data_IF_073194954958
#
_entry.id   IF_073194954958
#
_cell.length_a   1.000
_cell.length_b   1.000
_cell.length_c   1.000
_cell.angle_alpha   90.00
_cell.angle_beta   90.00
_cell.angle_gamma   90.00
#
_symmetry.space_group_name_H-M   'P 1'
#
loop_
_entity.id
_entity.type
_entity.pdbx_description
1 polymer ?
#
# COMPACT_ATOMS: atom_id res chain seq x y z
N UNK A 1 -15.73 -7.38 2.62
CA UNK A 1 -14.58 -7.15 3.51
C UNK A 1 -13.60 -6.26 2.79
N UNK A 2 -13.21 -5.94 1.35
CA UNK A 2 -11.55 -5.46 0.64
C UNK A 2 -11.15 -4.23 1.04
N UNK A 3 -11.85 -3.06 1.65
CA UNK A 3 -11.19 -1.70 2.27
C UNK A 3 -11.36 -1.85 3.41
N UNK A 4 -11.86 -2.73 4.21
CA UNK A 4 -10.97 -2.78 5.94
C UNK A 4 -9.64 -3.71 5.51
N UNK A 5 -9.81 -4.85 4.69
CA UNK A 5 -8.27 -5.71 4.45
C UNK A 5 -7.41 -4.65 4.13
N UNK A 6 -7.33 -4.05 3.36
CA UNK A 6 -6.26 -3.09 2.68
C UNK A 6 -6.20 -2.26 3.80
N UNK A 7 -6.59 -1.74 4.81
CA UNK A 7 -6.33 -0.19 6.16
C UNK A 7 -5.94 -1.86 6.60
N UNK A 8 -5.97 -2.30 7.22
CA UNK A 8 -5.37 -3.14 8.05
C UNK A 8 -3.69 -3.73 7.59
N UNK A 9 -3.66 -3.78 6.00
CA UNK A 9 -2.55 -4.16 5.69
C UNK A 9 -1.75 -2.95 5.00
N UNK A 10 -2.51 -1.64 4.78
CA UNK A 10 -2.01 -0.66 5.06
C UNK A 10 -0.62 -0.02 6.23
N UNK A 11 -1.56 -0.40 7.46
CA UNK A 11 -1.12 -0.27 8.61
C UNK A 11 0.44 -1.02 9.15
N UNK A 12 0.07 -2.52 8.80
CA UNK A 12 0.98 -3.85 8.59
C UNK A 12 2.16 -3.20 7.48
N UNK A 13 2.05 -2.61 6.93
CA UNK A 13 3.00 -1.98 5.43
C UNK A 13 3.96 -1.11 6.69
N UNK A 14 2.86 0.04 7.28
CA UNK A 14 3.63 1.37 8.10
C UNK A 14 4.55 0.67 9.11
N UNK A 15 4.14 -0.42 9.68
CA UNK A 15 4.91 -1.35 10.81
C UNK A 15 6.26 -1.32 10.09
N UNK A 16 6.16 -2.06 9.14
CA UNK A 16 7.28 -2.96 8.33
C UNK A 16 8.61 -2.12 8.12
N UNK A 17 7.62 -1.01 7.39
CA UNK A 17 8.66 0.25 6.95
C UNK A 17 9.32 1.05 7.82
N UNK A 18 8.24 1.15 9.38
CA UNK A 18 9.19 1.68 10.65
C UNK A 18 10.09 0.99 11.43
N UNK A 19 9.81 -0.52 10.89
CA UNK A 19 10.86 -1.08 11.70
C UNK A 19 12.44 -0.97 10.81
N UNK A 20 12.19 -1.05 9.17
CA UNK A 20 12.96 -1.11 8.36
C UNK A 20 13.81 0.33 8.62
N UNK A 21 13.50 1.13 8.80
CA UNK A 21 13.81 2.45 8.68
C UNK A 21 14.19 3.29 10.37
N UNK A 22 14.05 2.67 11.32
CA UNK A 22 14.27 2.91 12.68
C UNK A 22 15.91 3.08 13.11
N UNK A 23 16.78 2.14 11.98
CA UNK A 23 18.22 2.56 11.99
C UNK A 23 18.59 3.92 12.28
N UNK A 24 17.74 4.50 11.34
CA UNK A 24 17.94 5.91 10.27
C UNK A 24 17.63 6.73 10.67
N UNK A 25 16.01 7.08 11.20
CA UNK A 25 15.54 8.30 11.34
C UNK A 25 14.85 7.61 12.71
N UNK A 26 15.47 6.57 13.16
CA UNK A 26 15.28 7.05 14.95
C UNK A 26 13.77 6.54 15.24
N UNK A 27 13.12 6.92 16.58
CA UNK A 27 11.69 7.08 16.81
C UNK A 27 10.89 7.98 16.01
N UNK A 28 10.78 8.54 14.79
CA UNK A 28 10.64 9.79 14.13
C UNK A 28 9.98 8.43 13.09
N UNK A 29 10.32 7.36 12.89
CA UNK A 29 9.83 6.53 12.10
C UNK A 29 8.05 6.11 12.20
N UNK A 30 8.16 5.98 13.51
CA UNK A 30 6.85 5.43 14.23
C UNK A 30 5.31 6.35 13.78
N UNK A 31 5.84 7.35 13.86
CA UNK A 31 4.49 8.49 13.66
C UNK A 31 4.54 8.52 12.09
N UNK A 32 4.92 7.63 11.04
CA UNK A 32 4.59 7.47 9.69
C UNK A 32 3.77 6.05 9.68
N UNK A 33 3.77 5.35 11.07
CA UNK A 33 2.98 3.74 11.15
C UNK A 33 1.34 4.10 10.53
N UNK A 34 1.04 5.22 11.46
CA UNK A 34 -0.68 5.48 11.42
C UNK A 34 -0.82 5.46 9.59
N UNK A 35 -0.05 6.43 9.46
CA UNK A 35 -0.15 7.01 7.54
C UNK A 35 -0.15 5.97 6.53
N UNK A 36 0.75 4.46 7.12
CA UNK A 36 0.11 3.71 6.50
C UNK A 36 -1.22 3.13 5.76
N UNK A 37 -1.92 2.99 6.57
CA UNK A 37 -3.26 3.27 6.33
C UNK A 37 -3.91 3.73 5.49
N UNK A 38 -3.25 4.76 5.10
CA UNK A 38 -3.70 5.84 3.93
C UNK A 38 -3.08 5.64 2.66
N UNK A 39 -1.81 5.33 3.00
CA UNK A 39 -1.13 4.90 1.89
C UNK A 39 -1.88 3.53 1.26
N UNK A 40 -2.09 2.79 2.34
CA UNK A 40 -2.72 1.20 1.70
C UNK A 40 -3.74 1.40 1.13
N UNK A 41 -4.75 2.32 1.43
CA UNK A 41 -6.14 2.89 0.84
C UNK A 41 -5.68 3.16 -0.78
N UNK A 42 -4.84 4.37 -1.02
CA UNK A 42 -4.79 4.85 -1.68
C UNK A 42 -4.52 3.95 -3.13
N UNK A 43 -3.26 3.01 -2.26
CA UNK A 43 -2.45 1.74 -3.24
C UNK A 43 -3.92 1.12 -3.91
N UNK A 44 -4.90 0.40 -2.93
CA UNK A 44 -6.29 -0.21 -2.97
C UNK A 44 -7.27 0.60 -4.62
N UNK A 45 -6.99 1.81 -4.48
CA UNK A 45 -7.91 2.59 -5.29
C UNK A 45 -7.52 2.91 -6.56
N UNK A 46 -5.90 3.18 -6.58
CA UNK A 46 -5.35 2.57 -7.68
C UNK A 46 -5.35 1.27 -8.59
N UNK A 47 -5.32 0.30 -7.69
CA UNK A 47 -5.20 -1.26 -8.03
C UNK A 47 -6.40 -2.02 -8.29
N UNK A 48 -7.22 -1.55 -7.89
CA UNK A 48 -8.79 -2.03 -8.13
C UNK A 48 -9.01 -2.39 -9.14
N UNK A 49 -8.85 -1.67 -10.67
CA UNK A 49 -9.42 -2.06 -11.81
C UNK A 49 -8.54 -3.10 -12.18
N UNK A 50 -7.85 -3.44 -11.76
CA UNK A 50 -6.99 -4.60 -12.13
C UNK A 50 -6.96 -5.77 -11.14
N UNK A 51 -7.74 -5.84 -10.42
CA UNK A 51 -8.62 -7.06 -9.94
C UNK A 51 -9.09 -8.03 -10.66
N UNK A 52 -9.77 -7.40 -11.49
CA UNK A 52 -10.79 -8.12 -12.41
C UNK A 52 -10.49 -8.71 -13.35
N UNK A 53 -9.33 -8.35 -13.42
CA UNK A 53 -8.34 -8.74 -14.63
C UNK A 53 -7.33 -10.27 -14.58
N UNK A 54 -7.03 -10.65 -15.68
CA UNK A 54 -6.00 -12.02 -15.51
C UNK A 54 -4.94 -11.77 -14.09
N UNK A 55 -4.39 -12.78 -13.92
CA UNK A 55 -3.39 -12.65 -12.25
C UNK A 55 -2.20 -12.16 -12.74
N UNK A 56 -1.66 -12.41 -14.23
CA UNK A 56 -0.46 -12.25 -14.95
C UNK A 56 -0.47 -10.74 -14.61
N UNK A 57 -1.34 -9.59 -14.95
CA UNK A 57 -1.34 -8.15 -14.46
C UNK A 57 -1.09 -8.18 -12.93
N UNK A 58 -1.34 -8.55 -12.44
CA UNK A 58 -1.00 -8.65 -10.54
C UNK A 58 0.59 -8.23 -10.77
N UNK A 59 1.23 -8.95 -11.11
CA UNK A 59 2.90 -9.04 -11.30
C UNK A 59 3.18 -7.39 -11.20
N UNK A 60 2.93 -6.45 -12.53
CA UNK A 60 3.63 -5.11 -12.77
C UNK A 60 3.02 -4.51 -11.87
N UNK A 61 1.32 -4.61 -11.31
CA UNK A 61 1.25 -3.59 -10.51
C UNK A 61 1.61 -3.80 -9.10
N UNK A 62 1.76 -4.89 -8.67
CA UNK A 62 2.87 -5.24 -7.07
C UNK A 62 4.22 -4.33 -6.99
N UNK A 63 4.20 -4.71 -8.54
CA UNK A 63 5.99 -3.84 -8.82
C UNK A 63 5.78 -2.23 -8.31
N UNK A 64 4.88 -1.87 -9.20
CA UNK A 64 4.34 -0.71 -9.39
C UNK A 64 3.83 0.50 -7.23
N UNK A 65 3.05 -0.87 -7.28
CA UNK A 65 2.62 -0.38 -6.17
C UNK A 65 3.73 -0.42 -5.15
N UNK A 66 4.44 -0.88 -4.93
CA UNK A 66 5.60 -1.36 -3.84
C UNK A 66 6.60 -0.08 -4.01
N UNK A 67 6.56 0.43 -5.06
CA UNK A 67 7.96 1.62 -5.36
C UNK A 67 6.64 3.04 -4.93
N UNK A 68 5.67 2.66 -5.22
CA UNK A 68 4.89 4.05 -5.20
C UNK A 68 4.09 3.83 -3.47
N UNK A 69 4.41 3.07 -2.86
CA UNK A 69 4.32 2.86 -1.53
C UNK A 69 5.52 3.35 -0.38
N UNK A 70 6.80 2.78 -0.80
CA UNK A 70 7.61 3.22 -0.61
C UNK A 70 8.27 4.78 -0.55
N UNK A 71 8.38 5.17 -2.36
CA UNK A 71 7.79 6.88 -2.70
C UNK A 71 7.23 7.14 -1.47
N UNK A 72 5.99 6.96 -0.93
CA UNK A 72 5.03 7.88 -0.38
C UNK A 72 4.94 7.69 1.48
N UNK A 73 6.08 6.30 1.96
CA UNK A 73 6.23 6.46 3.10
C UNK A 73 7.60 6.96 3.08
N UNK A 74 8.70 7.10 2.18
CA UNK A 74 9.85 8.04 2.39
C UNK A 74 9.53 9.91 2.16
N UNK A 75 7.65 10.20 1.42
CA UNK A 75 8.13 11.47 1.73
C UNK A 75 7.37 11.40 3.11
N UNK A 76 6.42 10.77 2.85
CA UNK A 76 5.97 11.23 4.66
C UNK A 76 6.88 11.56 6.01
N UNK A 77 8.05 10.14 5.79
CA UNK A 77 9.18 10.23 6.80
C UNK A 77 9.97 11.93 6.47
N UNK A 78 10.05 12.32 5.41
CA UNK A 78 10.69 13.60 5.17
C UNK A 78 9.68 14.78 5.85
N UNK A 79 8.29 14.82 5.41
CA UNK A 79 7.54 15.95 5.85
C UNK A 79 7.86 15.86 7.72
N UNK A 80 7.52 14.52 8.39
CA UNK A 80 7.92 14.40 9.73
C UNK A 80 9.29 15.04 10.53
N UNK A 81 10.36 14.48 9.48
CA UNK A 81 11.80 14.89 10.06
C UNK A 81 11.80 16.51 9.85
N UNK A 82 10.56 17.52 9.19
CA UNK A 82 10.96 19.07 9.08
C UNK A 82 10.20 19.47 10.33
N UNK A 83 9.78 18.56 11.52
CA UNK A 83 9.61 19.05 12.64
C UNK A 83 10.39 19.18 13.60
N UNK A 84 11.89 18.50 13.36
CA UNK A 84 12.81 18.76 13.87
C UNK A 84 13.63 20.00 13.39
N UNK A 85 13.92 20.77 14.71
CA UNK A 85 14.19 22.38 14.46
C UNK A 85 15.55 21.89 14.39
N UNK A 86 16.00 22.62 13.18
CA UNK A 86 17.48 22.07 12.38
C UNK A 86 17.97 23.56 11.73
N UNK A 87 18.66 24.46 11.99
CA UNK A 87 19.00 25.32 11.01
C UNK A 87 19.53 25.08 9.93
N UNK A 88 19.31 25.57 8.73
CA UNK A 88 19.39 25.78 7.30
C UNK A 88 19.48 24.64 6.60
N UNK A 89 18.40 24.05 7.16
CA UNK A 89 18.19 23.03 6.07
C UNK A 89 16.97 23.97 4.67
N UNK A 90 16.80 23.11 3.79
CA UNK A 90 16.12 23.72 2.42
C UNK A 90 15.55 21.98 2.60
N UNK A 91 13.65 22.42 2.84
CA UNK A 91 12.65 22.27 3.15
C UNK A 91 12.64 20.88 2.14
N UNK A 92 12.13 21.21 1.12
CA UNK A 92 12.12 20.19 -0.10
C UNK A 92 13.13 19.13 -0.46
N UNK A 93 14.36 19.81 0.31
CA UNK A 93 15.95 18.92 -0.06
C UNK A 93 15.84 17.70 0.95
N UNK A 94 15.06 17.63 2.55
CA UNK A 94 14.76 17.25 3.42
C UNK A 94 13.64 15.80 2.76
N UNK A 95 12.39 16.09 2.43
CA UNK A 95 11.49 15.30 1.63
C UNK A 95 12.12 14.54 0.25
N UNK A 96 12.67 15.11 -0.53
CA UNK A 96 13.31 14.51 -1.47
C UNK A 96 14.22 13.31 -1.23
N UNK A 97 15.29 13.84 -0.35
CA UNK A 97 16.41 12.84 0.39
C UNK A 97 15.73 11.71 0.81
N UNK A 98 14.73 11.83 1.80
CA UNK A 98 14.37 10.81 2.53
C UNK A 98 13.49 9.51 1.57
N UNK A 99 12.58 10.80 0.47
CA UNK A 99 11.86 9.36 -0.83
C UNK A 99 12.94 8.73 -1.22
N UNK A 100 14.00 9.14 -1.90
CA UNK A 100 15.09 8.47 -2.11
C UNK A 100 15.78 7.70 -1.51
N UNK A 101 15.88 8.17 -0.11
CA UNK A 101 17.05 6.97 0.62
C UNK A 101 16.08 5.56 0.50
N UNK A 102 14.81 5.92 0.48
CA UNK A 102 13.96 4.85 1.11
C UNK A 102 13.60 3.96 -0.55
N UNK A 103 13.82 4.53 -1.77
CA UNK A 103 13.65 4.02 -3.31
C UNK A 103 15.04 3.24 -3.26
N UNK A 104 16.35 4.05 -2.99
CA UNK A 104 17.56 3.26 -3.12
C UNK A 104 17.99 2.30 -2.01
N UNK A 105 17.07 2.49 -1.11
CA UNK A 105 17.39 1.21 -0.01
C UNK A 105 16.21 -0.73 -0.75
N UNK A 106 15.09 0.10 -1.29
CA UNK A 106 14.29 -0.78 -1.69
C UNK A 106 15.26 -1.40 -2.98
N UNK A 107 16.41 -0.69 -4.10
CA UNK A 107 17.01 -1.26 -4.94
C UNK A 107 17.72 -1.89 -4.41
N UNK A 108 19.01 -1.22 -3.62
CA UNK A 108 19.93 -1.90 -3.57
C UNK A 108 20.36 -2.74 -2.21
N UNK A 109 19.68 -2.99 -1.55
CA UNK A 109 19.83 -3.97 -0.28
C UNK A 109 18.71 -4.90 -0.30
N UNK A 110 19.60 -6.04 -0.59
CA UNK A 110 18.54 -7.50 -1.00
C UNK A 110 17.13 -8.05 -0.42
N UNK A 111 17.88 -7.74 1.06
CA UNK A 111 16.74 -8.32 1.97
C UNK A 111 15.20 -7.25 1.81
N UNK A 112 14.95 -5.93 0.98
CA UNK A 112 14.14 -5.55 0.87
C UNK A 112 13.54 -5.81 -0.53
N UNK A 113 14.10 -7.09 -0.85
CA UNK A 113 13.37 -7.60 -2.12
C UNK A 113 12.19 -8.40 -1.71
N UNK A 114 12.39 -8.87 -0.59
CA UNK A 114 11.68 -9.63 0.01
C UNK A 114 9.95 -8.72 0.14
N UNK A 115 9.89 -7.37 -0.43
CA UNK A 115 8.68 -6.59 -0.37
C UNK A 115 7.98 -6.92 -1.70
N UNK A 116 8.41 -7.30 -2.81
CA UNK A 116 8.21 -7.76 -4.04
C UNK A 116 7.43 -9.20 -4.15
N UNK A 117 7.21 -10.01 -3.39
CA UNK A 117 6.61 -11.36 -3.63
C UNK A 117 5.56 -10.92 -2.42
N UNK A 118 5.98 -10.21 -1.35
CA UNK A 118 5.12 -9.96 -0.32
C UNK A 118 3.59 -9.04 -0.52
N UNK A 119 4.40 -7.88 -1.89
CA UNK A 119 3.47 -7.45 -2.55
C UNK A 119 2.36 -7.83 -3.34
N UNK A 120 2.76 -9.15 -4.11
CA UNK A 120 2.27 -9.59 -4.66
C UNK A 120 0.79 -10.93 -4.22
N UNK A 121 1.83 -11.39 -3.10
CA UNK A 121 0.80 -11.90 -2.45
C UNK A 121 -0.58 -11.26 -1.40
N UNK A 122 -0.63 -10.07 -1.09
CA UNK A 122 -1.26 -8.87 -0.89
C UNK A 122 -2.36 -8.36 -1.59
N UNK A 123 -1.36 -8.44 -2.83
CA UNK A 123 -2.63 -8.11 -4.02
C UNK A 123 -3.90 -9.69 -4.50
N UNK A 124 -3.11 -10.58 -4.19
CA UNK A 124 -3.99 -11.63 -4.83
C UNK A 124 -5.10 -11.66 -3.59
N UNK A 125 -4.24 -11.68 -2.05
CA UNK A 125 -5.60 -11.76 -1.02
C UNK A 125 -6.81 -10.77 -1.67
N UNK A 126 -6.32 -9.49 -1.89
CA UNK A 126 -7.20 -8.60 -2.15
C UNK A 126 -7.87 -8.40 -3.35
N UNK A 127 -7.86 -9.54 -4.39
CA UNK A 127 -8.36 -9.69 -5.38
C UNK A 127 -9.20 -10.99 -5.38
N UNK A 128 -9.21 -11.98 -4.28
CA UNK A 128 -9.85 -12.97 -3.81
C UNK A 128 -10.93 -12.55 -2.80
N UNK A 129 -10.51 -11.30 -2.14
CA UNK A 129 -11.66 -10.96 -1.24
C UNK A 129 -12.97 -9.81 -2.18
N UNK A 130 -12.28 -9.05 -2.77
CA UNK A 130 -12.88 -8.09 -4.19
C UNK A 130 -14.18 -9.43 -4.75
N UNK A 131 -13.27 -9.84 -5.70
CA UNK A 131 -14.14 -10.98 -6.35
C UNK A 131 -15.41 -11.70 -5.72
N UNK A 132 -14.68 -12.67 -4.66
CA UNK A 132 -15.82 -13.07 -3.46
C UNK A 132 -17.00 -12.02 -3.20
N UNK A 133 -16.77 -10.93 -2.70
CA UNK A 133 -17.47 -9.79 -2.59
C UNK A 133 -18.74 -9.35 -3.22
N UNK A 134 -18.25 -9.30 -4.76
CA UNK A 134 -18.61 -9.12 -6.01
C UNK A 134 -20.21 -10.40 -6.17
N UNK A 135 -19.18 -11.63 -6.34
CA UNK A 135 -20.43 -12.87 -6.08
C UNK A 135 -21.50 -13.08 -5.29
N UNK A 136 -20.63 -12.62 -4.09
CA UNK A 136 -21.83 -12.46 -3.03
C UNK A 136 -23.23 -11.51 -3.09
N UNK A 137 -22.85 -10.27 -3.64
CA UNK A 137 -23.77 -9.22 -4.55
C UNK A 137 -24.41 -9.77 -5.61
N UNK A 138 -23.92 -10.29 -6.63
CA UNK A 138 -24.64 -10.69 -7.60
C UNK A 138 -25.58 -11.90 -7.11
N UNK A 139 -25.40 -12.56 -6.41
CA UNK A 139 -26.08 -14.06 -5.95
C UNK A 139 -26.97 -13.50 -5.28
N UNK A 140 -26.81 -12.97 -4.51
CA UNK A 140 -28.47 -12.51 -3.55
C UNK A 140 -29.47 -11.19 -3.96
N UNK A 141 -29.50 -11.24 -5.51
CA UNK A 141 -30.23 -10.33 -6.26
C UNK A 141 -31.71 -10.33 -6.93
N UNK A 142 -31.63 -12.04 -7.03
CA UNK A 142 -32.84 -12.44 -7.78
C UNK A 142 -34.16 -12.82 -6.94
N UNK A 143 -35.13 -12.25 -6.90
CA UNK A 143 -36.36 -12.81 -6.48
C UNK A 143 -36.82 -13.73 -7.92
N UNK A 144 -37.28 -14.88 -8.51
CA UNK A 144 -37.67 -14.58 -9.51
C UNK A 144 -39.23 -14.44 -9.39
N UNK A 145 -39.29 -13.53 -10.10
CA UNK A 145 -41.10 -13.12 -10.43
C UNK A 145 -41.30 -14.23 -11.59
N UNK A 146 -41.36 -15.64 -11.21
CA UNK A 146 -42.32 -16.66 -12.22
C UNK A 146 -43.47 -15.72 -12.59
N UNK A 147 -43.53 -15.50 -13.85
CA UNK A 147 -44.68 -15.11 -14.70
C UNK A 147 -45.95 -15.92 -14.41
N UNK A 148 -46.95 -15.65 -13.85
CA UNK A 148 -48.26 -16.53 -14.02
C UNK A 148 -48.67 -16.53 -15.55
N UNK A 149 -48.86 -18.43 -15.85
CA UNK A 149 -49.15 -18.41 -17.28
C UNK A 149 -50.71 -18.54 -16.69
N UNK A 150 -50.74 -17.66 -17.75
CA UNK A 150 -52.66 -17.71 -18.21
C UNK A 150 -53.63 -18.42 -18.36
#
# INVERSE_FOLDING_TARGET
MPLQTSIFSGLLWGIIGSLATQSSFGRFSWFVTPLGMVIGLLVYWLSRRFYSKPVWMLIPVSLISTFLGVALFGICLGLIDLSRATPDRIPWAVVVQAMNACLWGLIFIPVFWLLFPLSLANHTLIRHLTLRTQAEQDGGGQPATRPESK
#
